data_IF_984530737591
#
_entry.id   IF_984530737591
#
_cell.length_a   1.000
_cell.length_b   1.000
_cell.length_c   1.000
_cell.angle_alpha   90.00
_cell.angle_beta   90.00
_cell.angle_gamma   90.00
#
_symmetry.space_group_name_H-M   'P 1'
#
loop_
_entity.id
_entity.type
_entity.pdbx_description
1 polymer ?
#
# COMPACT_ATOMS: atom_id res chain seq x y z
N UNK A 1 24.31 -13.71 34.41
CA UNK A 1 24.19 -13.40 33.13
C UNK A 1 22.39 -13.23 32.59
N UNK A 2 22.45 -11.93 32.62
CA UNK A 2 20.33 -12.38 32.07
C UNK A 2 20.50 -11.05 30.76
N UNK A 3 21.09 -11.28 29.90
CA UNK A 3 20.83 -10.19 28.30
C UNK A 3 19.71 -10.36 27.60
N UNK A 4 18.02 -10.41 28.66
CA UNK A 4 16.94 -10.23 27.98
C UNK A 4 16.94 -8.96 27.15
N UNK A 5 16.99 -8.82 25.65
CA UNK A 5 16.69 -7.55 24.74
C UNK A 5 15.75 -6.66 25.65
N UNK A 6 15.49 -5.13 25.02
CA UNK A 6 14.35 -4.62 25.48
C UNK A 6 13.39 -4.70 24.55
N UNK A 7 12.12 -5.08 25.62
CA UNK A 7 10.80 -5.36 25.21
C UNK A 7 10.47 -3.72 24.26
N UNK A 8 10.08 -3.89 22.87
CA UNK A 8 9.76 -2.50 22.55
C UNK A 8 7.96 -2.62 22.83
N UNK A 9 7.28 -1.81 22.91
CA UNK A 9 5.52 -1.05 22.68
C UNK A 9 5.40 -0.55 22.38
N UNK A 10 4.66 -0.97 21.15
CA UNK A 10 4.42 0.16 19.69
C UNK A 10 2.92 0.11 19.76
N UNK A 11 1.89 1.39 19.50
CA UNK A 11 0.63 1.61 19.03
C UNK A 11 0.56 1.21 17.92
N UNK A 12 -0.55 0.25 17.68
CA UNK A 12 -1.30 -0.24 15.85
C UNK A 12 -2.20 0.94 15.68
N UNK A 13 -2.01 1.64 14.84
CA UNK A 13 -2.98 2.46 14.24
C UNK A 13 -3.33 2.18 12.51
N UNK A 14 -4.80 2.40 12.80
CA UNK A 14 -5.28 2.22 11.35
C UNK A 14 -6.07 3.49 10.27
N UNK A 15 -5.52 3.49 9.71
CA UNK A 15 -6.24 5.02 8.69
C UNK A 15 -7.41 4.58 7.58
N UNK A 16 -8.47 5.68 7.95
CA UNK A 16 -9.93 5.37 7.21
C UNK A 16 -8.85 5.06 5.34
N UNK A 17 -10.19 4.38 4.92
CA UNK A 17 -10.25 4.19 3.13
C UNK A 17 -9.69 5.91 2.81
N UNK A 18 -9.11 6.27 1.70
CA UNK A 18 -8.99 7.00 0.96
C UNK A 18 -9.90 7.45 -0.29
N UNK A 19 -10.47 8.78 -0.53
CA UNK A 19 -11.50 8.58 -1.41
C UNK A 19 -10.74 8.55 -3.04
N UNK A 20 -9.93 8.84 -3.18
CA UNK A 20 -9.04 8.97 -4.53
C UNK A 20 -7.29 8.63 -3.83
N UNK A 21 -6.72 7.93 -4.74
CA UNK A 21 -5.05 7.53 -4.67
C UNK A 21 -4.35 8.58 -5.04
N UNK A 22 -4.75 9.41 -5.95
CA UNK A 22 -4.16 10.27 -6.48
C UNK A 22 -4.98 11.64 -6.83
N UNK A 23 -4.06 12.83 -7.21
CA UNK A 23 -4.48 14.34 -8.04
C UNK A 23 -3.32 14.38 -8.37
N UNK A 24 -3.71 15.02 -9.68
CA UNK A 24 -2.92 15.90 -10.89
C UNK A 24 -1.66 14.72 -11.01
N UNK A 25 -0.41 15.12 -10.74
CA UNK A 25 0.55 14.60 -10.51
C UNK A 25 1.58 13.79 -9.80
N UNK A 26 0.45 13.64 -8.77
CA UNK A 26 0.67 13.22 -7.49
C UNK A 26 -0.16 11.77 -7.26
N UNK A 27 0.46 11.00 -6.64
CA UNK A 27 0.32 9.50 -6.29
C UNK A 27 0.52 8.73 -4.90
N UNK A 28 -0.25 8.55 -4.48
CA UNK A 28 0.09 7.42 -3.05
C UNK A 28 0.57 5.84 -3.10
N UNK A 29 1.18 5.67 -2.50
CA UNK A 29 1.18 3.80 -2.66
C UNK A 29 1.86 3.41 -1.36
N UNK A 30 1.65 2.09 -1.06
CA UNK A 30 2.10 1.69 0.35
C UNK A 30 0.95 2.23 1.13
N UNK A 31 1.38 2.01 2.25
CA UNK A 31 0.63 2.14 3.51
C UNK A 31 -0.63 3.00 3.42
N UNK A 32 0.01 4.48 3.18
CA UNK A 32 -1.43 5.45 2.97
C UNK A 32 -2.57 5.18 1.97
N UNK A 33 -2.50 4.30 0.94
CA UNK A 33 -3.13 3.43 0.06
C UNK A 33 -3.87 1.90 0.56
N UNK A 34 -3.13 1.51 1.63
CA UNK A 34 -4.07 0.65 1.89
C UNK A 34 -3.17 0.38 3.51
N UNK A 35 -3.40 0.81 4.57
CA UNK A 35 -3.30 0.75 5.96
C UNK A 35 -3.69 -0.18 6.21
N UNK A 36 -2.30 -1.36 6.27
CA UNK A 36 -2.52 -2.77 7.13
C UNK A 36 -2.16 -2.41 8.36
N UNK A 37 -3.04 -3.85 9.54
CA UNK A 37 -2.58 -4.16 10.18
C UNK A 37 -0.96 -5.21 10.11
N UNK A 38 -0.49 -4.57 10.96
CA UNK A 38 1.22 -5.45 10.68
C UNK A 38 1.02 -6.93 11.09
N UNK A 39 0.33 -7.69 11.46
CA UNK A 39 -0.10 -8.67 11.86
C UNK A 39 0.14 -10.06 10.90
N UNK A 40 -0.28 -8.92 9.28
CA UNK A 40 0.16 -10.10 8.09
C UNK A 40 1.13 -10.30 8.18
N UNK A 41 2.39 -9.07 8.05
CA UNK A 41 3.61 -8.72 7.78
C UNK A 41 4.19 -8.53 6.36
N UNK A 42 2.52 -7.99 6.01
CA UNK A 42 2.16 -7.79 4.17
C UNK A 42 3.01 -6.66 3.38
N UNK A 43 2.66 -5.42 4.93
CA UNK A 43 2.79 -4.08 4.48
C UNK A 43 4.01 -3.53 3.31
N UNK A 44 5.48 -4.05 3.46
CA UNK A 44 6.15 -4.00 2.91
C UNK A 44 6.01 -4.63 1.24
N UNK A 45 5.77 -5.92 1.15
CA UNK A 45 5.57 -6.70 0.19
C UNK A 45 4.33 -6.03 -0.87
N UNK A 46 3.58 -5.30 -0.33
CA UNK A 46 2.44 -4.78 -0.53
C UNK A 46 2.95 -3.22 -1.46
N UNK A 47 4.00 -2.55 -1.08
CA UNK A 47 4.66 -1.59 -0.97
C UNK A 47 5.28 -1.67 -2.40
N UNK A 48 6.15 -3.08 -2.66
CA UNK A 48 6.99 -3.02 -3.47
C UNK A 48 6.11 -3.57 -4.36
N UNK A 49 4.89 -4.19 -4.70
CA UNK A 49 3.79 -4.46 -5.60
C UNK A 49 3.48 -3.28 -6.33
N UNK A 50 2.86 -2.49 -5.35
CA UNK A 50 2.61 -1.23 -6.31
C UNK A 50 3.51 -0.50 -6.87
N UNK A 51 5.02 -0.69 -6.19
CA UNK A 51 5.85 0.19 -6.79
C UNK A 51 6.33 -0.39 -8.50
N UNK A 52 5.94 -1.55 -8.74
CA UNK A 52 5.98 -2.33 -9.69
C UNK A 52 5.47 -2.43 -10.53
N UNK A 53 4.12 -2.32 -10.26
CA UNK A 53 2.69 -2.05 -10.98
C UNK A 53 3.17 -0.78 -11.30
N UNK A 54 3.04 0.55 -10.51
CA UNK A 54 3.25 1.66 -10.98
C UNK A 54 3.86 1.95 -12.25
N UNK A 55 5.06 1.39 -12.02
CA UNK A 55 6.42 1.40 -13.26
C UNK A 55 6.41 0.56 -14.49
N UNK A 56 5.29 -0.54 -14.22
CA UNK A 56 4.74 -0.94 -15.51
C UNK A 56 3.89 -0.17 -16.20
N UNK A 57 3.09 0.70 -15.82
CA UNK A 57 1.98 0.89 -16.71
C UNK A 57 2.57 2.60 -17.03
N UNK A 58 3.61 3.14 -16.08
CA UNK A 58 4.20 4.12 -16.80
C UNK A 58 5.38 3.87 -18.19
N UNK A 59 5.21 2.63 -18.21
CA UNK A 59 6.27 2.17 -19.24
C UNK A 59 5.22 1.90 -20.39
N UNK A 60 3.98 1.47 -20.11
CA UNK A 60 2.90 1.16 -21.41
C UNK A 60 2.54 2.45 -21.37
N UNK A 61 1.67 3.46 -20.74
CA UNK A 61 1.20 4.47 -20.90
C UNK A 61 1.88 6.47 -21.53
N UNK A 62 3.40 5.05 -21.70
CA UNK A 62 4.10 6.35 -22.11
C UNK A 62 4.67 7.72 -21.53
N UNK A 63 4.02 7.59 -19.80
CA UNK A 63 4.43 8.67 -19.22
C UNK A 63 3.25 9.58 -18.82
N UNK A 64 2.08 8.97 -19.46
CA UNK A 64 0.88 9.90 -19.32
C UNK A 64 0.19 10.16 -17.76
N UNK A 65 0.28 10.60 -16.96
CA UNK A 65 0.24 10.62 -15.49
C UNK A 65 -1.46 9.91 -15.27
N UNK A 66 -1.91 11.06 -16.06
CA UNK A 66 -3.49 10.70 -15.19
C UNK A 66 -4.10 9.43 -16.11
N UNK A 67 -4.05 8.64 -17.31
CA UNK A 67 -4.49 7.17 -17.34
C UNK A 67 -3.80 6.14 -16.41
N UNK A 68 -2.31 6.34 -16.39
CA UNK A 68 -1.48 5.43 -15.51
C UNK A 68 -1.67 5.01 -13.87
N UNK A 69 -2.42 6.78 -13.15
CA UNK A 69 -2.73 6.70 -11.71
C UNK A 69 -4.15 6.15 -11.90
N UNK A 70 -5.06 6.25 -12.93
CA UNK A 70 -6.60 5.74 -12.95
C UNK A 70 -6.49 4.00 -12.98
N UNK A 71 -5.67 3.75 -13.58
CA UNK A 71 -5.28 2.31 -14.00
C UNK A 71 -4.50 1.67 -12.34
N UNK A 72 -3.75 2.28 -11.98
CA UNK A 72 -3.15 1.96 -10.63
C UNK A 72 -3.91 2.02 -9.62
N UNK A 73 -5.09 3.30 -9.29
CA UNK A 73 -5.85 2.94 -7.93
C UNK A 73 -6.82 1.39 -8.85
N UNK A 74 -7.86 1.44 -9.96
CA UNK A 74 -8.44 0.40 -9.96
C UNK A 74 -7.84 -0.83 -9.90
N UNK A 75 -6.58 -1.36 -10.26
CA UNK A 75 -5.58 -2.65 -10.42
C UNK A 75 -5.37 -2.96 -8.99
N UNK A 76 -4.89 -2.12 -8.36
CA UNK A 76 -4.57 -2.44 -6.51
C UNK A 76 -5.63 -2.14 -5.64
N UNK A 77 -6.92 -1.54 -5.91
CA UNK A 77 -7.71 -1.66 -5.07
C UNK A 77 -8.64 -2.95 -4.69
N UNK A 78 -8.17 -3.63 -5.76
CA UNK A 78 -9.23 -5.24 -5.33
C UNK A 78 -7.93 -5.95 -4.64
N UNK A 79 -6.76 -5.69 -5.18
CA UNK A 79 -5.64 -6.53 -4.35
C UNK A 79 -5.49 -6.33 -2.99
N UNK A 80 -5.54 -5.05 -2.49
CA UNK A 80 -5.44 -4.43 -1.37
C UNK A 80 -6.43 -4.97 -0.25
N UNK A 81 -7.61 -4.28 -0.55
CA UNK A 81 -9.00 -5.09 -0.05
C UNK A 81 -9.09 -6.29 0.44
N UNK A 82 -8.51 -7.31 -0.66
CA UNK A 82 -8.20 -8.68 -0.50
C UNK A 82 -7.96 -9.09 0.37
N UNK A 83 -6.17 -8.52 1.28
CA UNK A 83 -5.16 -8.88 2.13
C UNK A 83 -6.18 -8.04 3.65
N UNK A 84 -6.60 -7.21 3.05
CA UNK A 84 -7.10 -6.49 4.43
C UNK A 84 -8.08 -6.86 5.35
N UNK A 85 -8.99 -7.79 4.52
CA UNK A 85 -10.18 -8.30 4.73
C UNK A 85 -9.20 -9.95 5.36
N UNK A 86 -8.42 -10.61 4.67
CA UNK A 86 -7.44 -11.62 5.54
C UNK A 86 -6.36 -11.34 6.99
N UNK A 87 -6.20 -10.04 6.94
CA UNK A 87 -5.83 -9.82 7.95
C UNK A 87 -6.28 -9.56 9.24
N UNK A 88 -7.54 -9.09 9.38
CA UNK A 88 -8.75 -9.03 10.23
C UNK A 88 -9.67 -10.58 10.93
N UNK A 89 -9.26 -11.43 10.09
CA UNK A 89 -10.01 -12.48 10.70
C UNK A 89 -8.85 -12.93 11.27
#
# INVERSE_FOLDING_TARGET
MANTPAIGKTNIYEAPPLPAWHKDRVVLIGDPTHAMSPSGGQGASLALEDALYLVKLLRQFSGEFEPVFAEFERGRHGRTAKINAWAHN
#
